data_IF_894537701182
#
_entry.id   IF_894537701182
#
_cell.length_a   1.000
_cell.length_b   1.000
_cell.length_c   1.000
_cell.angle_alpha   90.00
_cell.angle_beta   90.00
_cell.angle_gamma   90.00
#
_symmetry.space_group_name_H-M   'P 1'
#
loop_
_entity.id
_entity.type
_entity.pdbx_description
1 polymer ?
#
# COMPACT_ATOMS: atom_id res chain seq x y z
N UNK A 1 19.68 -4.11 2.72
CA UNK A 1 18.47 -4.13 2.00
C UNK A 1 17.63 -2.98 3.39
N UNK A 2 17.17 -2.04 3.01
CA UNK A 2 15.96 -1.97 4.07
C UNK A 2 15.10 -2.73 4.48
N UNK A 3 14.54 -2.79 5.55
CA UNK A 3 13.36 -3.93 5.99
C UNK A 3 12.07 -3.16 5.68
N UNK A 4 10.83 -4.20 5.18
CA UNK A 4 9.72 -3.90 4.37
C UNK A 4 8.94 -3.57 5.78
N UNK A 5 7.91 -2.44 5.54
CA UNK A 5 7.12 -1.91 6.24
C UNK A 5 6.17 -3.40 6.13
N UNK A 6 5.75 -4.01 7.39
CA UNK A 6 4.89 -5.03 7.59
C UNK A 6 2.84 -4.54 6.55
N UNK A 7 2.66 -5.13 6.51
CA UNK A 7 1.45 -4.79 5.17
C UNK A 7 0.43 -4.65 6.54
N UNK A 8 0.27 -4.78 7.28
CA UNK A 8 -0.96 -4.59 8.51
C UNK A 8 -0.91 -3.02 8.83
N UNK A 9 0.54 -2.48 9.07
CA UNK A 9 0.73 -0.91 9.27
C UNK A 9 0.04 -0.16 8.25
N UNK A 10 0.72 -0.61 6.81
CA UNK A 10 0.32 -0.21 6.02
C UNK A 10 -1.56 0.41 5.77
N UNK A 11 -1.73 -1.23 5.77
CA UNK A 11 -3.68 -1.46 5.96
C UNK A 11 -4.18 -0.35 6.94
N UNK A 12 -3.88 -0.01 8.56
CA UNK A 12 -4.73 0.15 9.38
C UNK A 12 -4.00 2.43 8.70
N UNK A 13 -2.99 2.10 8.51
CA UNK A 13 -2.66 4.09 7.90
C UNK A 13 -3.69 4.60 6.45
N UNK A 14 -4.06 3.39 5.92
CA UNK A 14 -4.92 3.69 4.96
C UNK A 14 -6.41 3.76 5.33
N UNK A 15 -6.63 2.58 6.43
CA UNK A 15 -8.01 2.91 7.00
C UNK A 15 -8.03 4.06 8.00
N UNK A 16 -7.32 4.47 8.70
CA UNK A 16 -6.94 5.81 9.24
C UNK A 16 -7.48 7.15 8.36
N UNK A 17 -6.30 7.52 7.32
CA UNK A 17 -6.69 7.84 6.30
C UNK A 17 -7.57 8.60 5.60
N UNK A 18 -8.57 6.96 5.34
CA UNK A 18 -9.95 7.22 4.67
C UNK A 18 -11.21 7.17 6.00
N UNK A 19 -10.95 7.15 7.08
CA UNK A 19 -11.58 7.91 8.77
C UNK A 19 -11.16 9.41 8.29
N UNK A 20 -10.16 9.90 8.10
CA UNK A 20 -9.87 11.43 8.55
C UNK A 20 -10.57 12.05 7.19
N UNK A 21 -10.46 11.26 6.00
CA UNK A 21 -11.28 12.21 5.04
C UNK A 21 -13.45 11.75 5.48
N UNK A 22 -13.54 11.32 6.05
CA UNK A 22 -14.99 10.78 6.60
C UNK A 22 -15.53 9.94 5.75
N UNK A 23 -14.71 9.01 4.79
CA UNK A 23 -15.19 8.02 4.76
C UNK A 23 -14.96 6.52 5.05
N UNK A 24 -15.07 6.47 6.09
CA UNK A 24 -14.69 5.26 6.95
C UNK A 24 -14.64 3.86 6.33
N UNK A 25 -14.17 2.92 6.17
CA UNK A 25 -14.44 1.54 6.02
C UNK A 25 -14.71 0.72 7.09
N UNK A 26 -15.38 -0.30 6.57
CA UNK A 26 -15.89 -1.51 7.24
C UNK A 26 -15.37 -2.72 6.72
N UNK A 27 -14.56 -3.69 7.46
CA UNK A 27 -14.04 -4.81 6.94
C UNK A 27 -15.56 -6.01 6.99
N UNK A 28 -15.88 -6.15 5.20
CA UNK A 28 -16.51 -7.53 4.94
C UNK A 28 -15.79 -8.88 5.15
N UNK A 29 -16.93 -9.55 5.43
CA UNK A 29 -16.76 -10.67 5.30
C UNK A 29 -16.50 -11.48 3.92
N UNK A 30 -15.19 -11.98 3.46
CA UNK A 30 -14.83 -12.60 2.67
C UNK A 30 -14.31 -13.70 2.72
N UNK A 31 -13.84 -14.65 1.62
CA UNK A 31 -13.44 -16.10 1.77
C UNK A 31 -11.80 -15.46 0.88
N UNK A 32 -11.36 -16.18 1.78
CA UNK A 32 -10.02 -16.30 1.48
C UNK A 32 -9.07 -15.30 2.33
N UNK A 33 -7.90 -14.35 1.94
CA UNK A 33 -7.18 -13.55 2.36
C UNK A 33 -7.05 -12.39 1.47
N UNK A 34 -8.98 -11.80 1.07
CA UNK A 34 -9.34 -10.44 0.51
C UNK A 34 -9.48 -9.57 1.18
N UNK A 35 -8.99 -8.61 1.06
CA UNK A 35 -9.12 -7.20 2.28
C UNK A 35 -10.21 -6.33 1.64
N UNK A 36 -10.97 -6.80 1.76
CA UNK A 36 -12.87 -5.68 1.19
C UNK A 36 -13.03 -5.41 2.06
N UNK A 37 -13.20 -4.23 1.72
CA UNK A 37 -14.11 -3.20 2.84
C UNK A 37 -15.10 -2.62 2.21
N UNK A 38 -16.13 -2.25 3.06
CA UNK A 38 -17.64 -1.62 2.41
C UNK A 38 -17.41 -0.15 3.08
N UNK A 39 -17.51 1.10 2.36
CA UNK A 39 -18.25 2.44 2.36
C UNK A 39 -19.54 2.07 2.94
N UNK A 40 -19.92 3.12 3.66
CA UNK A 40 -21.01 4.02 4.11
C UNK A 40 -22.30 4.06 3.22
N UNK A 41 -22.23 4.21 1.62
CA UNK A 41 -22.60 4.29 0.69
C UNK A 41 -22.89 3.09 0.23
N UNK A 42 -22.17 1.86 0.33
CA UNK A 42 -22.51 0.22 0.16
C UNK A 42 -21.11 0.20 -0.92
N UNK A 43 -20.64 0.78 -1.01
CA UNK A 43 -19.42 0.96 -2.55
C UNK A 43 -18.40 -0.23 -1.67
N UNK A 44 -17.92 -0.92 -2.24
CA UNK A 44 -16.58 -1.72 -2.05
C UNK A 44 -15.62 -1.24 -2.17
N UNK A 45 -14.72 -1.62 -1.57
CA UNK A 45 -12.78 -1.02 -1.74
C UNK A 45 -12.28 -2.39 -1.45
N UNK A 46 -11.66 -2.12 -2.46
CA UNK A 46 -10.30 -3.52 -1.92
C UNK A 46 -8.97 -2.61 -1.82
N UNK A 47 -8.31 -3.38 -0.43
CA UNK A 47 -7.22 -2.53 0.32
C UNK A 47 -5.75 -3.78 -1.01
N UNK A 48 -4.82 -2.57 -1.15
CA UNK A 48 -3.54 -2.90 -1.80
C UNK A 48 -2.97 -1.86 -1.05
N UNK A 49 -1.47 -3.02 -0.55
CA UNK A 49 0.11 -2.13 0.10
C UNK A 49 0.85 -2.28 -0.93
N UNK A 50 1.79 -1.28 -0.77
CA UNK A 50 2.97 -1.01 -1.89
C UNK A 50 3.92 -0.63 -1.14
N UNK A 51 4.58 -1.58 -0.55
CA UNK A 51 6.26 -0.80 -0.27
C UNK A 51 7.66 -0.16 -1.01
N UNK A 52 7.13 -0.56 -2.46
CA UNK A 52 8.14 -0.17 -3.20
C UNK A 52 6.54 0.79 -3.82
N UNK A 53 7.20 1.88 -4.61
CA UNK A 53 5.72 2.67 -5.59
C UNK A 53 5.20 2.14 -6.35
N UNK A 54 5.40 1.03 -7.15
CA UNK A 54 4.81 0.05 -7.41
C UNK A 54 3.63 -0.82 -7.42
N UNK A 55 2.40 -0.46 -8.16
CA UNK A 55 1.09 -1.41 -8.25
C UNK A 55 1.19 -3.02 -8.96
N UNK A 56 1.29 -3.72 -8.25
CA UNK A 56 1.57 -5.01 -8.88
C UNK A 56 0.02 -5.46 -9.23
N UNK A 57 -0.76 -5.75 -10.19
CA UNK A 57 -1.85 -6.31 -10.84
C UNK A 57 -1.25 -7.58 -11.46
N UNK A 58 -2.18 -8.72 -10.83
CA UNK A 58 -1.82 -9.74 -11.64
C UNK A 58 -3.21 -10.49 -12.76
N UNK A 59 -3.03 -10.76 -13.32
CA UNK A 59 -3.94 -11.89 -14.18
C UNK A 59 -3.93 -13.27 -13.85
N UNK A 60 -5.02 -13.60 -13.88
CA UNK A 60 -4.92 -15.27 -13.64
C UNK A 60 -4.48 -16.12 -14.90
N UNK A 61 -4.31 -15.80 -15.69
CA UNK A 61 -3.36 -16.19 -17.30
C UNK A 61 -2.76 -14.59 -17.94
N UNK A 62 -1.74 -15.12 -18.96
CA UNK A 62 -0.84 -14.21 -19.62
C UNK A 62 -1.96 -13.79 -20.57
N UNK A 63 -3.07 -13.48 -20.78
CA UNK A 63 -4.45 -13.03 -22.32
C UNK A 63 -4.73 -11.32 -21.71
N UNK A 64 -4.54 -11.06 -22.87
CA UNK A 64 -5.12 -9.33 -22.58
C UNK A 64 -6.32 -9.10 -21.83
N UNK A 65 -7.35 -10.22 -21.79
CA UNK A 65 -8.57 -10.47 -21.10
C UNK A 65 -8.98 -11.22 -20.14
N UNK A 66 -7.59 -11.71 -19.64
CA UNK A 66 -7.44 -12.22 -18.21
C UNK A 66 -8.04 -11.38 -16.88
N UNK A 67 -8.80 -12.26 -15.94
CA UNK A 67 -9.48 -12.00 -15.03
C UNK A 67 -8.05 -11.18 -13.82
N UNK A 68 -8.47 -9.92 -13.70
CA UNK A 68 -7.43 -9.40 -12.86
C UNK A 68 -7.50 -9.13 -11.39
N UNK A 69 -6.88 -9.46 -10.21
CA UNK A 69 -6.81 -9.58 -8.49
C UNK A 69 -7.31 -8.15 -8.54
N UNK A 70 -7.48 -6.96 -9.19
CA UNK A 70 -7.95 -5.40 -8.88
C UNK A 70 -9.72 -5.60 -9.12
N UNK A 71 -9.70 -6.29 -9.84
CA UNK A 71 -11.61 -6.43 -9.88
C UNK A 71 -12.07 -7.48 -9.07
N UNK A 72 -13.71 -6.58 -9.45
CA UNK A 72 -14.59 -7.37 -8.06
C UNK A 72 -15.30 -6.91 -7.11
N UNK A 73 -14.16 -5.22 -7.32
CA UNK A 73 -14.79 -4.18 -6.34
C UNK A 73 -14.71 -2.87 -6.45
N UNK A 74 -15.31 -1.73 -6.31
CA UNK A 74 -16.03 -0.26 -7.32
C UNK A 74 -14.09 0.54 -6.77
N UNK A 75 -13.67 0.00 -5.89
CA UNK A 75 -12.54 1.00 -5.40
C UNK A 75 -11.50 0.40 -4.69
N UNK A 76 -10.44 0.64 -5.09
CA UNK A 76 -8.83 0.31 -4.48
C UNK A 76 -7.96 1.35 -3.83
N UNK A 77 -8.49 0.93 -2.18
CA UNK A 77 -7.02 1.94 -1.37
C UNK A 77 -6.24 1.50 -1.86
N UNK A 78 -5.16 2.23 -2.01
CA UNK A 78 -3.88 1.56 -2.59
C UNK A 78 -3.01 2.76 -1.37
N UNK A 79 -2.32 1.84 -0.77
CA UNK A 79 -1.19 2.17 0.48
C UNK A 79 -0.02 2.42 0.52
N UNK A 80 0.46 3.28 0.10
CA UNK A 80 2.30 3.07 0.16
C UNK A 80 3.32 4.16 1.00
N UNK A 81 4.42 4.06 1.50
CA UNK A 81 5.04 5.06 2.19
C UNK A 81 5.42 5.99 1.42
N UNK A 82 5.89 6.92 2.12
CA UNK A 82 5.54 8.52 1.40
C UNK A 82 7.58 7.99 0.44
N UNK A 83 8.71 7.73 1.14
CA UNK A 83 9.30 6.89 0.71
C UNK A 83 9.57 5.23 0.84
N UNK A 84 10.27 4.75 -0.17
CA UNK A 84 9.80 3.25 -0.51
C UNK A 84 10.96 2.45 0.53
N UNK A 85 10.03 1.46 1.02
CA UNK A 85 10.56 0.56 2.71
C UNK A 85 11.00 1.93 3.19
N UNK A 86 10.59 2.39 4.01
CA UNK A 86 10.95 3.77 4.52
C UNK A 86 9.60 3.89 5.85
N UNK A 87 9.87 3.02 7.39
CA UNK A 87 8.86 3.46 8.06
C UNK A 87 8.94 5.11 8.44
N UNK A 88 7.45 5.83 8.41
CA UNK A 88 7.36 7.10 8.86
C UNK A 88 5.29 7.47 7.70
N UNK A 89 5.54 8.68 7.19
CA UNK A 89 4.16 9.14 6.58
C UNK A 89 4.16 8.51 5.59
N UNK A 90 2.58 7.73 4.77
CA UNK A 90 2.33 7.06 3.89
C UNK A 90 1.41 8.02 2.69
N UNK A 91 1.32 7.73 1.88
CA UNK A 91 0.81 8.43 0.96
C UNK A 91 -0.36 7.52 0.49
N UNK A 92 -1.68 7.49 0.22
CA UNK A 92 -2.84 6.59 -0.10
C UNK A 92 -3.93 7.29 -1.43
N UNK A 93 -4.18 6.32 -2.03
CA UNK A 93 -4.89 6.57 -3.19
C UNK A 93 -6.20 5.75 -2.94
N UNK A 94 -7.44 6.70 -3.55
CA UNK A 94 -8.77 6.06 -3.30
C UNK A 94 -9.00 6.09 -4.81
N UNK A 95 -8.79 5.04 -5.75
CA UNK A 95 -8.74 5.08 -7.50
C UNK A 95 -9.96 4.03 -7.71
N UNK A 96 -10.48 4.26 -8.89
CA UNK A 96 -11.73 3.48 -8.93
C UNK A 96 -10.91 2.21 -9.70
N UNK A 97 -11.28 1.44 -9.37
CA UNK A 97 -11.24 -0.11 -9.94
C UNK A 97 -10.86 -0.20 -11.10
N UNK A 98 -11.78 0.55 -11.86
CA UNK A 98 -12.39 0.18 -13.40
C UNK A 98 -11.21 1.04 -14.18
N UNK A 99 -10.46 2.40 -13.81
CA UNK A 99 -10.06 2.84 -14.19
C UNK A 99 -8.29 2.35 -13.70
N UNK A 100 -7.82 1.56 -12.92
CA UNK A 100 -6.91 0.81 -12.74
C UNK A 100 -6.66 -0.81 -13.59
N UNK A 101 -7.94 -0.88 -13.83
CA UNK A 101 -8.05 -2.48 -14.71
C UNK A 101 -7.95 -1.81 -15.97
N UNK A 102 -8.36 -0.72 -16.45
CA UNK A 102 -8.10 -0.06 -17.90
C UNK A 102 -6.48 0.50 -18.34
N UNK A 103 -6.26 1.04 -17.53
CA UNK A 103 -4.36 1.03 -17.59
C UNK A 103 -3.53 0.03 -17.41
N UNK A 104 -4.04 -0.88 -16.34
CA UNK A 104 -3.35 -2.51 -16.48
C UNK A 104 -3.54 -3.29 -17.63
N UNK A 105 -5.03 -3.35 -18.07
CA UNK A 105 -4.71 -3.80 -19.51
C UNK A 105 -4.25 -3.11 -21.01
N UNK A 106 -4.23 -1.93 -20.75
CA UNK A 106 -3.75 -0.53 -21.55
C UNK A 106 -2.04 -1.20 -21.92
N UNK A 107 -1.57 -1.18 -20.66
CA UNK A 107 0.24 -1.45 -20.48
C UNK A 107 0.51 -2.27 -20.92
N UNK A 108 -0.41 -3.29 -20.12
CA UNK A 108 -0.17 -5.04 -21.08
C UNK A 108 0.01 -5.35 -22.76
N UNK A 109 -1.08 -4.56 -22.92
CA UNK A 109 -1.37 -4.27 -24.71
C UNK A 109 -0.39 -4.14 -25.26
N UNK A 110 0.43 -2.76 -24.71
CA UNK A 110 1.88 -2.48 -25.11
C UNK A 110 2.95 -2.80 -25.04
N UNK A 111 2.94 -4.07 -23.93
CA UNK A 111 3.99 -4.79 -23.84
C UNK A 111 3.90 -5.64 -24.72
N UNK A 112 3.09 -6.65 -25.10
CA UNK A 112 2.72 -7.37 -26.06
C UNK A 112 3.58 -6.84 -27.32
N UNK A 113 2.53 -5.77 -27.78
CA UNK A 113 3.34 -5.58 -28.97
C UNK A 113 4.76 -4.93 -29.02
N UNK A 114 5.79 -4.62 -27.72
CA UNK A 114 6.84 -4.99 -27.72
C UNK A 114 7.92 -5.90 -28.44
N UNK A 115 7.37 -6.94 -28.64
CA UNK A 115 7.88 -8.61 -28.65
C UNK A 115 8.63 -8.82 -28.04
N UNK A 116 8.10 -9.08 -26.57
CA UNK A 116 8.67 -9.58 -25.27
C UNK A 116 9.60 -10.75 -25.25
N UNK A 117 10.53 -10.45 -24.59
CA UNK A 117 11.56 -12.03 -24.74
C UNK A 117 10.44 -13.13 -24.10
N UNK A 118 9.92 -12.62 -22.94
CA UNK A 118 8.85 -13.69 -22.48
C UNK A 118 7.90 -14.82 -23.77
N UNK A 119 7.96 -14.26 -24.75
CA UNK A 119 6.74 -14.33 -26.13
C UNK A 119 5.16 -14.32 -25.62
N UNK A 120 5.09 -13.17 -24.27
CA UNK A 120 3.58 -12.98 -23.84
C UNK A 120 3.71 -13.61 -22.54
N UNK A 121 4.08 -14.40 -22.08
CA UNK A 121 3.86 -15.39 -21.12
C UNK A 121 4.05 -14.36 -19.45
N UNK A 122 3.60 -13.64 -19.03
CA UNK A 122 3.25 -12.71 -18.15
C UNK A 122 2.03 -12.19 -17.60
N UNK A 123 2.24 -12.37 -16.62
CA UNK A 123 0.80 -12.60 -15.25
C UNK A 123 0.82 -11.80 -14.62
N UNK A 124 2.22 -10.40 -14.66
CA UNK A 124 2.06 -9.19 -13.12
C UNK A 124 2.51 -8.11 -14.03
N UNK A 125 1.28 -7.56 -14.22
CA UNK A 125 1.41 -6.27 -14.64
C UNK A 125 1.71 -5.28 -13.77
N UNK A 126 2.81 -4.16 -14.02
CA UNK A 126 2.92 -3.14 -13.20
C UNK A 126 2.69 -2.11 -13.56
N UNK A 127 2.53 -1.18 -12.80
CA UNK A 127 1.45 0.07 -12.70
C UNK A 127 2.84 1.12 -11.77
N UNK A 128 3.31 1.51 -12.14
CA UNK A 128 4.62 2.26 -11.71
C UNK A 128 4.34 3.95 -11.23
N UNK A 129 4.69 4.44 -10.25
CA UNK A 129 4.45 5.76 -9.38
C UNK A 129 5.46 6.58 -9.98
N UNK A 130 6.29 5.99 -10.35
CA UNK A 130 7.55 6.96 -10.64
C UNK A 130 7.87 7.39 -11.66
N UNK A 131 8.49 8.25 -12.07
CA UNK A 131 8.33 9.21 -13.41
C UNK A 131 9.75 8.37 -14.45
N UNK A 132 10.65 7.62 -13.58
CA UNK A 132 11.81 7.00 -14.43
C UNK A 132 11.92 6.00 -14.94
N UNK A 133 10.56 5.50 -14.16
CA UNK A 133 10.20 3.48 -14.74
C UNK A 133 9.38 4.02 -16.16
N UNK A 134 9.47 2.28 -16.99
CA UNK A 134 9.32 2.23 -17.80
C UNK A 134 7.95 2.92 -18.69
N UNK A 135 8.12 3.74 -19.16
CA UNK A 135 7.50 4.80 -20.35
C UNK A 135 6.39 4.65 -20.70
N UNK A 136 6.10 2.95 -20.58
CA UNK A 136 4.37 2.78 -20.85
C UNK A 136 3.33 2.65 -19.76
N UNK A 137 4.26 2.14 -18.62
CA UNK A 137 3.05 2.37 -17.70
C UNK A 137 3.71 3.31 -16.13
N UNK A 138 4.80 4.44 -16.74
CA UNK A 138 5.28 4.66 -15.00
C UNK A 138 4.20 6.04 -14.84
N UNK A 139 4.91 6.99 -13.99
CA UNK A 139 4.11 8.55 -13.60
C UNK A 139 2.55 7.99 -13.64
N UNK A 140 1.95 7.33 -12.72
CA UNK A 140 1.08 7.07 -12.07
C UNK A 140 0.61 7.88 -10.83
N UNK A 141 1.53 8.43 -9.77
CA UNK A 141 1.05 9.67 -9.23
C UNK A 141 1.15 10.83 -9.74
N UNK A 142 1.43 11.41 -10.71
CA UNK A 142 0.69 12.33 -11.71
C UNK A 142 -0.33 12.29 -12.08
N UNK A 143 -0.50 10.72 -12.73
CA UNK A 143 -2.03 10.56 -13.68
C UNK A 143 -2.96 10.55 -12.63
N UNK A 144 -2.77 10.01 -11.60
CA UNK A 144 -3.78 9.44 -10.30
C UNK A 144 -3.94 10.37 -9.48
N UNK A 145 -3.38 11.74 -9.17
CA UNK A 145 -2.95 12.63 -8.70
C UNK A 145 -4.22 13.12 -7.91
N UNK A 146 -5.48 12.99 -9.18
CA UNK A 146 -6.89 13.47 -8.58
C UNK A 146 -7.52 12.83 -7.63
N UNK A 147 -6.46 11.65 -7.35
CA UNK A 147 -7.29 10.39 -6.38
C UNK A 147 -6.45 10.04 -4.89
N UNK A 148 -5.63 11.35 -4.90
CA UNK A 148 -4.61 10.90 -3.24
C UNK A 148 -5.69 11.62 -2.18
N UNK A 149 -5.26 10.78 -1.18
CA UNK A 149 -6.13 11.34 -0.08
C UNK A 149 -5.38 12.38 0.69
N UNK A 150 -6.06 13.40 0.60
CA UNK A 150 -5.15 14.75 1.18
C UNK A 150 -4.67 15.02 2.91
N UNK A 151 -4.85 13.39 3.29
CA UNK A 151 -4.40 13.04 4.57
C UNK A 151 -3.38 12.43 4.47
N UNK A 152 -2.01 12.64 5.39
CA UNK A 152 -0.94 11.72 5.42
C UNK A 152 -0.79 11.43 6.88
N UNK A 153 -0.74 10.43 7.02
CA UNK A 153 -0.95 9.27 8.45
C UNK A 153 0.71 8.66 8.34
N UNK A 154 1.61 8.82 9.66
CA UNK A 154 2.26 8.13 9.82
C UNK A 154 2.13 6.72 10.18
N UNK A 155 2.37 6.06 10.13
CA UNK A 155 2.80 4.05 9.61
C UNK A 155 2.73 3.86 11.11
N UNK A 156 3.31 4.26 12.05
CA UNK A 156 3.77 3.92 13.76
C UNK A 156 3.00 4.67 14.25
N UNK A 157 1.57 5.62 13.79
CA UNK A 157 0.72 6.15 14.48
C UNK A 157 -0.57 5.47 14.42
N UNK A 158 -0.42 4.92 13.37
CA UNK A 158 -2.28 4.29 12.36
C UNK A 158 -2.12 2.50 13.58
N UNK A 159 -1.09 2.24 14.06
CA UNK A 159 -1.54 1.16 15.12
C UNK A 159 -2.74 1.17 16.03
N UNK A 160 -3.52 0.68 16.55
CA UNK A 160 -4.36 1.12 18.14
C UNK A 160 -3.38 0.44 18.81
N UNK A 161 -3.57 0.73 20.10
CA UNK A 161 -2.70 0.33 21.37
C UNK A 161 -3.07 -1.10 21.69
N UNK A 162 -1.87 -1.91 21.12
CA UNK A 162 -2.05 -3.38 21.33
C UNK A 162 -2.70 -3.93 21.68
N UNK A 163 -3.90 -5.18 21.54
CA UNK A 163 -4.78 -5.97 21.74
C UNK A 163 -3.69 -6.96 22.08
N UNK A 164 -3.87 -7.75 23.64
CA UNK A 164 -3.42 -8.47 23.91
C UNK A 164 -3.18 -10.12 23.14
N UNK A 165 -1.92 -10.23 22.42
CA UNK A 165 -1.70 -11.61 21.88
C UNK A 165 -0.90 -11.20 20.86
N UNK A 166 -0.70 -9.55 20.53
CA UNK A 166 0.12 -9.94 18.84
C UNK A 166 1.56 -9.97 19.66
N UNK A 167 2.31 -11.28 18.68
CA UNK A 167 3.62 -10.75 18.75
C UNK A 167 3.99 -9.92 17.66
N UNK A 168 4.47 -8.57 18.10
CA UNK A 168 4.57 -7.65 17.98
C UNK A 168 6.51 -7.57 16.99
N UNK A 169 6.79 -7.50 16.39
CA UNK A 169 8.93 -7.86 16.39
C UNK A 169 9.16 -6.29 17.31
N UNK A 170 9.49 -7.34 18.69
CA UNK A 170 10.06 -5.89 19.93
C UNK A 170 11.24 -4.99 19.06
N UNK A 171 11.84 -5.92 17.65
CA UNK A 171 12.73 -5.14 17.07
C UNK A 171 12.15 -3.38 16.38
N UNK A 172 11.17 -3.73 16.04
CA UNK A 172 10.07 -2.78 15.24
C UNK A 172 9.53 -1.67 15.87
N UNK A 173 9.09 -1.87 16.71
CA UNK A 173 8.38 -1.33 18.57
C UNK A 173 9.73 -0.37 19.02
N UNK A 174 10.82 -0.63 19.22
CA UNK A 174 12.36 -0.44 19.76
C UNK A 174 12.19 0.85 18.67
N UNK A 175 12.71 0.44 17.59
CA UNK A 175 13.14 1.27 16.67
C UNK A 175 12.19 2.54 16.47
N UNK A 176 10.96 2.08 16.57
CA UNK A 176 9.69 3.83 16.32
C UNK A 176 10.00 4.34 17.57
N UNK A 177 10.01 3.54 18.60
CA UNK A 177 10.06 4.37 19.85
C UNK A 177 11.72 5.06 20.01
N UNK A 178 12.92 4.74 19.28
CA UNK A 178 13.56 5.87 19.80
C UNK A 178 13.77 6.60 18.52
N UNK A 179 13.15 6.33 17.57
CA UNK A 179 12.66 7.64 16.52
C UNK A 179 11.88 8.72 17.33
N UNK A 180 10.71 8.19 18.05
CA UNK A 180 9.74 9.34 18.83
C UNK A 180 10.69 10.13 19.45
N UNK A 181 11.69 9.45 20.27
CA UNK A 181 12.44 10.15 21.58
C UNK A 181 13.17 11.20 20.75
N UNK A 182 13.87 10.29 19.68
CA UNK A 182 15.35 11.54 19.12
C UNK A 182 14.39 12.62 18.97
N UNK A 183 13.20 12.75 18.23
CA UNK A 183 12.33 13.78 17.37
C UNK A 183 12.00 14.63 18.80
N UNK A 184 11.12 13.88 19.72
CA UNK A 184 11.58 14.62 20.69
C UNK A 184 12.13 15.47 21.62
N UNK A 185 13.36 15.39 21.96
CA UNK A 185 14.56 15.85 22.39
C UNK A 185 15.50 16.38 21.60
N UNK A 186 14.99 16.27 20.34
CA UNK A 186 16.41 17.34 18.85
C UNK A 186 17.16 16.73 19.12
N UNK A 187 17.49 15.25 19.53
CA UNK A 187 18.76 14.49 19.32
C UNK A 187 18.90 13.85 17.98
N UNK A 188 19.85 13.21 17.40
CA UNK A 188 19.98 12.03 16.48
C UNK A 188 19.76 10.59 17.22
N UNK A 189 18.98 9.68 16.15
CA UNK A 189 18.37 8.53 16.79
C UNK A 189 19.28 7.49 17.21
N UNK A 190 20.37 7.86 16.92
CA UNK A 190 21.75 6.95 16.89
C UNK A 190 22.16 7.44 18.55
N UNK A 191 22.05 8.64 19.27
CA UNK A 191 22.11 9.05 20.70
C UNK A 191 20.92 8.45 21.24
N UNK A 192 19.50 7.83 21.40
CA UNK A 192 18.40 7.26 22.06
C UNK A 192 19.18 6.32 22.44
N UNK A 193 19.39 5.38 23.22
CA UNK A 193 19.14 4.22 23.75
C UNK A 193 18.38 3.48 23.84
N UNK A 194 17.44 2.29 24.24
CA UNK A 194 16.19 1.67 24.95
C UNK A 194 16.55 0.85 25.61
N UNK A 195 16.30 0.20 26.60
CA UNK A 195 16.82 -0.75 27.49
C UNK A 195 15.70 -1.74 27.80
N UNK A 196 15.13 -2.55 27.55
CA UNK A 196 13.58 -3.02 28.03
C UNK A 196 14.35 -4.55 29.13
N UNK A 197 13.52 -4.22 30.17
CA UNK A 197 13.74 -5.45 31.19
C UNK A 197 12.38 -5.68 31.24
N UNK A 198 12.45 -7.19 31.25
CA UNK A 198 11.54 -8.33 31.16
C UNK A 198 11.34 -8.85 32.43
N UNK A 199 10.00 -8.72 33.24
CA UNK A 199 9.89 -9.10 34.58
C UNK A 199 9.20 -10.02 34.25
N UNK A 200 9.72 -11.56 34.64
CA UNK A 200 8.84 -12.77 34.62
C UNK A 200 7.72 -13.08 35.86
#
# INVERSE_FOLDING_TARGET
MAERIESEVLIEAGLAAMKGVGKPLVRLRSKGRSMIYGLPDGETVRVRTCNDHVLIVVGDSPAPDAKLNVEGTDWLLLVMPEIERTPGKTVSYLLPAKEVEAEARRTHKEWLQGNPNTKGDNRTWNLWFKKDAPAKANDYATKWSRYRLAVTINASEALPPAAPGRRTNIKSEVEDARRRIAQAAGVPVEAVKITINFEG
#
